data_IF_605913775613
#
_entry.id   IF_605913775613
#
_cell.length_a   1.000
_cell.length_b   1.000
_cell.length_c   1.000
_cell.angle_alpha   90.00
_cell.angle_beta   90.00
_cell.angle_gamma   90.00
#
_symmetry.space_group_name_H-M   'P 1'
#
loop_
_entity.id
_entity.type
_entity.pdbx_description
1 polymer ?
#
# COMPACT_ATOMS: atom_id res chain seq x y z
N UNK A 1 5.04 45.56 -8.58
CA UNK A 1 4.82 44.64 -9.34
C UNK A 1 5.82 45.24 -11.25
N UNK A 2 6.78 43.77 -10.84
CA UNK A 2 8.10 44.32 -11.81
C UNK A 2 7.70 42.93 -13.01
N UNK A 3 7.28 42.79 -14.00
CA UNK A 3 7.82 42.54 -15.18
C UNK A 3 8.97 42.44 -15.63
N UNK A 4 9.32 40.66 -15.65
CA UNK A 4 10.40 40.12 -16.39
C UNK A 4 10.32 39.49 -17.42
N UNK A 5 10.40 40.04 -18.67
CA UNK A 5 10.44 39.72 -19.80
C UNK A 5 11.77 38.27 -20.09
N UNK A 6 11.37 36.90 -20.71
CA UNK A 6 11.93 36.01 -20.35
C UNK A 6 12.45 35.84 -22.01
N UNK A 7 12.80 36.17 -22.64
CA UNK A 7 13.91 35.89 -23.45
C UNK A 7 14.31 34.54 -24.22
N UNK A 8 13.61 34.09 -25.26
CA UNK A 8 13.62 32.55 -25.54
C UNK A 8 14.61 32.57 -26.72
N UNK A 9 15.84 32.08 -26.46
CA UNK A 9 17.05 31.92 -27.81
C UNK A 9 16.61 31.17 -28.65
N UNK A 10 16.23 31.16 -29.64
CA UNK A 10 16.05 30.02 -31.31
C UNK A 10 17.78 29.32 -31.46
N UNK A 11 17.83 28.43 -31.24
CA UNK A 11 19.41 27.73 -31.49
C UNK A 11 18.82 26.74 -32.84
N UNK A 12 19.49 27.10 -34.38
CA UNK A 12 19.36 26.49 -35.36
C UNK A 12 19.14 24.84 -35.16
N UNK A 13 18.81 23.63 -36.05
CA UNK A 13 19.02 22.75 -36.06
C UNK A 13 20.52 22.43 -37.33
N UNK A 14 20.76 20.76 -36.45
CA UNK A 14 22.06 21.07 -37.06
C UNK A 14 21.25 19.31 -38.11
N UNK A 15 21.89 19.23 -38.93
CA UNK A 15 22.01 18.20 -40.20
C UNK A 15 23.04 16.97 -39.94
N UNK A 16 21.54 16.45 -39.40
CA UNK A 16 22.40 14.65 -40.20
C UNK A 16 21.86 13.78 -40.97
N UNK A 17 22.45 12.80 -41.51
CA UNK A 17 22.29 12.11 -42.65
C UNK A 17 21.54 10.80 -43.01
N UNK A 18 20.30 10.88 -43.62
CA UNK A 18 20.28 9.10 -44.44
C UNK A 18 19.75 8.11 -43.75
N UNK A 19 18.50 7.47 -44.36
CA UNK A 19 18.03 6.23 -43.75
C UNK A 19 18.95 5.05 -43.97
N UNK A 20 19.46 3.95 -43.68
CA UNK A 20 19.58 2.85 -43.79
C UNK A 20 18.40 1.80 -43.69
N UNK A 21 18.16 1.18 -45.20
CA UNK A 21 17.10 0.68 -45.98
C UNK A 21 17.43 -0.36 -45.07
N UNK A 22 17.36 -1.32 -43.81
CA UNK A 22 17.69 -2.70 -43.69
C UNK A 22 16.18 -3.61 -43.76
N UNK A 23 16.41 -4.32 -44.86
CA UNK A 23 15.01 -5.17 -45.71
C UNK A 23 15.09 -6.67 -44.21
N UNK A 24 14.69 -6.19 -43.71
CA UNK A 24 14.05 -8.07 -42.44
C UNK A 24 13.47 -8.63 -43.65
N UNK A 25 13.18 -9.60 -43.79
CA UNK A 25 12.40 -10.57 -44.01
C UNK A 25 11.22 -10.97 -42.92
N UNK A 26 9.95 -10.85 -42.76
CA UNK A 26 8.87 -11.22 -41.85
C UNK A 26 8.79 -12.23 -42.07
N UNK A 27 8.95 -13.47 -41.81
CA UNK A 27 8.05 -15.02 -41.66
C UNK A 27 7.48 -14.91 -40.58
N UNK A 28 5.72 -14.41 -41.16
CA UNK A 28 4.65 -15.08 -40.34
C UNK A 28 4.71 -16.88 -40.51
N UNK A 29 5.07 -17.59 -39.24
CA UNK A 29 4.44 -18.49 -38.91
C UNK A 29 2.98 -18.70 -38.07
N UNK A 30 2.78 -19.47 -39.10
CA UNK A 30 1.45 -19.36 -38.20
C UNK A 30 1.38 -21.10 -37.45
N UNK A 31 1.57 -20.32 -35.77
CA UNK A 31 1.58 -21.56 -34.74
C UNK A 31 0.00 -22.03 -34.66
N UNK A 32 -0.87 -23.06 -34.95
CA UNK A 32 -1.69 -23.64 -34.63
C UNK A 32 -1.25 -24.77 -32.96
N UNK A 33 -1.16 -24.24 -32.17
CA UNK A 33 -1.64 -24.89 -30.90
C UNK A 33 -2.42 -24.47 -29.84
N UNK A 34 -3.74 -24.31 -29.84
CA UNK A 34 -4.22 -25.89 -28.72
C UNK A 34 -3.21 -26.08 -27.78
N UNK A 35 -3.88 -25.08 -26.82
CA UNK A 35 -3.83 -25.86 -25.38
C UNK A 35 -5.30 -25.30 -24.65
N UNK A 36 -5.82 -26.28 -23.79
CA UNK A 36 -7.08 -26.23 -23.34
C UNK A 36 -7.02 -25.42 -21.86
N UNK A 37 -7.77 -24.48 -21.97
CA UNK A 37 -8.11 -23.98 -20.95
C UNK A 37 -9.42 -24.85 -19.97
N UNK A 38 -8.54 -25.27 -18.57
CA UNK A 38 -9.77 -25.89 -18.21
C UNK A 38 -11.20 -25.41 -17.71
N UNK A 39 -11.69 -24.72 -18.29
CA UNK A 39 -12.70 -23.86 -16.89
C UNK A 39 -13.40 -24.98 -15.90
N UNK A 40 -13.23 -24.54 -15.18
CA UNK A 40 -14.05 -24.85 -13.90
C UNK A 40 -15.12 -24.37 -13.60
N UNK A 41 -16.22 -25.03 -14.43
CA UNK A 41 -17.85 -24.77 -14.08
C UNK A 41 -17.97 -25.05 -12.81
N UNK A 42 -18.42 -24.59 -12.16
CA UNK A 42 -19.42 -24.42 -10.85
C UNK A 42 -20.67 -24.04 -11.31
N UNK A 43 -21.47 -25.83 -11.93
CA UNK A 43 -22.86 -25.42 -11.71
C UNK A 43 -23.46 -25.96 -10.60
N UNK A 44 -24.46 -24.68 -9.65
CA UNK A 44 -25.18 -24.52 -8.48
C UNK A 44 -26.35 -24.71 -9.34
N UNK A 45 -27.35 -25.28 -9.75
CA UNK A 45 -28.96 -25.45 -9.73
C UNK A 45 -29.08 -25.90 -8.55
N UNK A 46 -30.07 -24.88 -7.74
CA UNK A 46 -31.44 -25.12 -6.64
C UNK A 46 -32.75 -24.63 -7.41
N UNK A 47 -33.17 -25.15 -8.54
CA UNK A 47 -34.68 -24.88 -8.53
C UNK A 47 -35.44 -25.59 -7.40
N UNK A 48 -36.48 -24.73 -6.83
CA UNK A 48 -37.54 -24.76 -6.20
C UNK A 48 -38.69 -24.29 -6.44
N UNK A 49 -39.53 -24.53 -7.05
CA UNK A 49 -41.20 -24.56 -7.14
C UNK A 49 -41.59 -23.48 -6.14
N UNK A 50 -42.62 -22.78 -7.30
CA UNK A 50 -43.91 -22.70 -6.79
C UNK A 50 -45.10 -22.92 -5.72
N UNK A 51 -45.60 -22.23 -4.93
CA UNK A 51 -47.68 -22.63 -5.25
C UNK A 51 -48.08 -21.71 -4.81
N UNK A 52 -49.46 -21.86 -5.42
CA UNK A 52 -49.80 -20.78 -5.45
C UNK A 52 -51.29 -21.03 -4.23
N UNK A 53 -51.82 -20.09 -3.75
CA UNK A 53 -53.58 -19.71 -3.45
C UNK A 53 -53.98 -20.83 -1.95
N UNK A 54 -54.61 -20.13 -1.09
CA UNK A 54 -56.21 -20.61 -0.99
C UNK A 54 -56.54 -19.77 0.29
N UNK A 55 -58.05 -18.74 -0.22
CA UNK A 55 -58.81 -18.75 0.73
C UNK A 55 -58.77 -19.13 2.44
N UNK A 56 -59.84 -18.22 2.82
CA UNK A 56 -60.87 -18.52 3.62
C UNK A 56 -60.79 -18.95 5.48
N UNK A 57 -61.12 -18.18 6.14
CA UNK A 57 -62.36 -18.24 6.69
C UNK A 57 -62.00 -17.26 8.16
N UNK A 58 -63.15 -16.67 8.50
CA UNK A 58 -63.73 -16.20 9.98
C UNK A 58 -63.08 -16.86 11.51
N UNK A 59 -63.36 -15.55 12.02
CA UNK A 59 -64.14 -15.32 13.42
C UNK A 59 -62.93 -14.46 14.07
N UNK A 60 -63.48 -12.93 13.80
CA UNK A 60 -63.34 -12.09 15.17
C UNK A 60 -64.10 -11.33 15.57
N UNK A 61 -64.54 -11.89 16.79
CA UNK A 61 -65.27 -10.67 17.89
C UNK A 61 -65.06 -9.64 17.94
N UNK A 62 -65.88 -8.51 17.56
CA UNK A 62 -65.81 -7.29 17.60
C UNK A 62 -65.79 -7.21 18.79
N UNK A 63 -65.29 -6.75 19.64
CA UNK A 63 -64.86 -6.06 21.33
C UNK A 63 -64.49 -4.60 20.27
N UNK A 64 -65.42 -3.69 20.86
CA UNK A 64 -65.27 -2.56 20.43
C UNK A 64 -64.62 -1.68 22.07
N UNK A 65 -63.44 -2.37 21.91
CA UNK A 65 -61.96 -1.15 22.80
C UNK A 65 -62.34 -0.18 22.12
N UNK A 66 -63.10 1.21 22.80
CA UNK A 66 -63.25 2.72 22.31
C UNK A 66 -61.20 2.64 22.98
N UNK A 67 -60.63 2.09 21.36
CA UNK A 67 -59.13 3.23 21.66
C UNK A 67 -59.80 5.03 21.81
N UNK A 68 -59.14 5.22 22.70
CA UNK A 68 -59.01 6.95 22.74
C UNK A 68 -57.99 7.52 21.80
N UNK A 69 -58.38 7.50 20.86
CA UNK A 69 -56.85 7.91 19.65
C UNK A 69 -57.29 9.42 20.16
N UNK A 70 -55.79 9.41 20.76
CA UNK A 70 -55.34 10.60 21.60
C UNK A 70 -54.73 11.72 20.78
N UNK A 71 -54.97 11.48 19.37
CA UNK A 71 -53.79 12.23 18.34
C UNK A 71 -52.81 12.05 18.43
N UNK A 72 -51.88 12.23 17.34
CA UNK A 72 -50.52 12.09 17.30
C UNK A 72 -49.73 13.14 18.59
N UNK A 73 -48.89 12.23 19.38
CA UNK A 73 -48.55 13.08 20.38
C UNK A 73 -47.55 14.63 19.75
N UNK A 74 -47.59 15.42 20.16
CA UNK A 74 -46.59 16.73 19.96
C UNK A 74 -45.29 16.34 19.97
N UNK A 75 -44.43 17.01 19.13
CA UNK A 75 -43.11 16.58 19.04
C UNK A 75 -42.01 16.96 20.51
N UNK A 76 -42.83 18.31 20.94
CA UNK A 76 -42.27 18.52 22.46
C UNK A 76 -43.04 17.80 23.56
N UNK A 77 -44.17 16.85 23.87
CA UNK A 77 -44.58 16.16 24.66
C UNK A 77 -43.56 14.46 24.75
N UNK A 78 -42.68 14.35 23.73
CA UNK A 78 -41.89 13.23 23.30
C UNK A 78 -40.14 13.88 23.60
N UNK A 79 -40.19 15.07 24.36
CA UNK A 79 -38.92 16.12 24.20
C UNK A 79 -38.30 16.29 22.95
N UNK A 80 -38.87 15.94 22.11
CA UNK A 80 -38.21 16.90 20.56
C UNK A 80 -38.22 17.91 19.99
N UNK A 81 -37.66 18.53 19.36
CA UNK A 81 -36.88 19.91 19.12
C UNK A 81 -38.19 19.45 17.22
N UNK A 82 -38.76 20.39 16.90
CA UNK A 82 -39.48 20.02 15.63
C UNK A 82 -38.47 21.60 14.11
N UNK A 83 -37.84 20.88 13.51
CA UNK A 83 -36.93 21.61 12.70
C UNK A 83 -37.54 21.28 11.21
N UNK A 84 -37.13 22.48 10.58
CA UNK A 84 -38.31 22.78 9.20
C UNK A 84 -37.49 21.99 8.10
N UNK A 85 -38.21 21.57 7.10
CA UNK A 85 -37.18 20.20 6.06
C UNK A 85 -36.07 20.95 5.66
N UNK A 86 -35.38 20.04 5.02
CA UNK A 86 -34.24 21.18 3.94
C UNK A 86 -34.99 21.36 2.83
N UNK A 87 -34.46 22.25 2.32
CA UNK A 87 -35.27 22.98 0.87
C UNK A 87 -34.56 21.71 -0.01
N UNK A 88 -35.14 21.78 -1.49
CA UNK A 88 -34.75 21.25 -2.48
C UNK A 88 -33.36 20.93 -2.64
N UNK A 89 -32.49 20.19 -3.41
CA UNK A 89 -31.36 19.47 -3.26
C UNK A 89 -30.17 19.43 -2.07
N UNK A 90 -31.07 19.96 -0.74
CA UNK A 90 -30.39 19.46 0.54
C UNK A 90 -30.40 17.99 1.30
N UNK A 91 -29.85 17.47 2.11
CA UNK A 91 -30.25 16.53 3.22
C UNK A 91 -29.55 17.16 4.73
N UNK A 92 -30.63 16.79 5.48
CA UNK A 92 -30.49 17.20 6.41
C UNK A 92 -31.78 17.45 7.45
N UNK A 93 -31.94 17.82 8.73
CA UNK A 93 -30.42 18.65 9.45
C UNK A 93 -30.04 17.55 10.02
N UNK A 94 -28.39 17.87 10.12
CA UNK A 94 -27.56 17.08 11.00
C UNK A 94 -26.93 17.87 11.98
N UNK A 95 -25.91 17.45 12.62
CA UNK A 95 -25.49 17.63 13.92
C UNK A 95 -24.05 18.12 13.09
N UNK A 96 -23.33 19.08 13.05
CA UNK A 96 -22.16 19.49 12.59
C UNK A 96 -20.94 19.04 14.12
N UNK A 97 -20.12 17.77 13.77
CA UNK A 97 -18.69 18.04 14.80
C UNK A 97 -17.46 18.46 14.13
N UNK A 98 -16.70 18.98 14.63
CA UNK A 98 -15.20 19.86 14.48
C UNK A 98 -14.06 19.06 14.97
N UNK A 99 -13.03 18.67 14.66
CA UNK A 99 -11.77 17.78 14.89
C UNK A 99 -12.37 16.33 15.17
N UNK A 100 -10.78 16.08 15.08
CA UNK A 100 -11.02 14.88 15.04
C UNK A 100 -10.82 13.85 16.58
N UNK A 101 -11.41 12.78 16.60
CA UNK A 101 -11.76 11.96 18.03
C UNK A 101 -12.88 11.79 18.16
N UNK A 102 -14.33 12.54 17.87
CA UNK A 102 -15.73 12.29 18.35
C UNK A 102 -16.16 11.24 17.35
N UNK A 103 -16.67 10.36 17.45
CA UNK A 103 -17.71 9.24 16.71
C UNK A 103 -19.18 10.31 17.55
N UNK A 104 -19.42 10.07 16.11
CA UNK A 104 -20.96 10.38 16.34
C UNK A 104 -21.77 9.35 17.53
N UNK A 105 -22.49 10.03 18.56
CA UNK A 105 -22.61 9.71 19.73
C UNK A 105 -24.05 10.29 20.16
N UNK A 106 -24.45 9.72 21.35
CA UNK A 106 -25.74 9.95 21.88
C UNK A 106 -27.01 9.89 20.72
N UNK A 107 -28.28 10.39 21.15
CA UNK A 107 -29.03 10.84 20.72
C UNK A 107 -29.08 11.62 18.49
N UNK A 108 -27.55 11.85 18.54
CA UNK A 108 -27.21 12.12 17.17
C UNK A 108 -26.35 11.18 16.95
N UNK A 109 -26.27 9.74 16.77
CA UNK A 109 -25.31 9.05 16.74
C UNK A 109 -24.89 8.05 15.28
N UNK A 110 -25.93 8.62 14.64
CA UNK A 110 -25.52 7.81 13.16
C UNK A 110 -24.95 9.10 11.87
N UNK A 111 -23.86 8.07 11.72
CA UNK A 111 -22.22 9.14 10.94
C UNK A 111 -23.07 9.05 9.33
N UNK A 112 -23.26 10.32 9.18
CA UNK A 112 -23.80 10.22 7.73
C UNK A 112 -22.86 11.18 6.65
N UNK A 113 -21.74 11.89 7.09
CA UNK A 113 -20.58 12.24 6.37
C UNK A 113 -19.19 12.47 7.48
N UNK A 114 -18.40 12.22 6.65
CA UNK A 114 -17.23 12.52 7.22
C UNK A 114 -16.15 13.12 5.84
N UNK A 115 -15.36 14.18 6.29
CA UNK A 115 -14.71 14.76 5.21
C UNK A 115 -13.61 15.65 6.27
N UNK A 116 -13.05 16.91 5.29
CA UNK A 116 -12.65 18.00 6.06
C UNK A 116 -12.63 18.84 5.01
N UNK A 117 -11.35 19.87 5.57
CA UNK A 117 -11.30 21.35 4.68
C UNK A 117 -10.40 21.06 3.62
N UNK A 118 -10.00 20.12 3.48
CA UNK A 118 -8.58 19.70 2.54
C UNK A 118 -8.21 17.72 2.70
N UNK A 119 -7.26 17.46 1.84
CA UNK A 119 -6.84 16.36 1.68
C UNK A 119 -5.06 16.59 2.45
N UNK A 120 -4.31 15.86 3.71
CA UNK A 120 -2.89 15.46 3.73
C UNK A 120 -2.83 14.34 3.39
N UNK A 121 -1.63 14.44 2.54
CA UNK A 121 -0.98 13.23 1.96
C UNK A 121 0.00 12.89 1.63
N UNK A 122 1.08 13.20 2.12
CA UNK A 122 2.35 12.88 2.11
C UNK A 122 2.80 11.74 0.80
N UNK A 123 3.89 12.41 0.05
CA UNK A 123 4.11 11.52 -0.85
C UNK A 123 4.29 10.49 -0.38
N UNK A 124 4.78 9.35 -1.74
CA UNK A 124 4.71 7.59 -0.93
C UNK A 124 6.56 7.39 -1.10
N UNK A 125 6.40 6.47 0.22
CA UNK A 125 7.97 6.28 0.12
C UNK A 125 8.35 4.88 -0.58
N UNK A 126 9.36 5.22 -1.02
CA UNK A 126 10.28 4.56 -2.06
C UNK A 126 11.13 3.62 -1.99
N UNK A 127 11.07 2.56 -1.97
CA UNK A 127 12.56 1.21 -1.84
C UNK A 127 12.77 0.94 -3.24
N UNK A 128 14.03 0.59 -3.90
CA UNK A 128 14.21 -0.28 -4.44
C UNK A 128 15.42 -0.69 -4.25
N UNK A 129 15.54 -2.24 -4.10
CA UNK A 129 16.72 -3.07 -3.86
C UNK A 129 17.30 -3.58 -5.02
N UNK A 130 18.36 -4.28 -5.38
CA UNK A 130 18.52 -4.94 -6.43
C UNK A 130 19.48 -6.29 -6.24
N UNK A 131 18.85 -7.34 -5.70
CA UNK A 131 19.35 -8.34 -5.55
C UNK A 131 19.64 -8.92 -6.73
N UNK A 132 21.22 -9.68 -6.88
CA UNK A 132 21.98 -10.31 -8.13
C UNK A 132 21.25 -11.77 -8.22
N UNK A 133 20.48 -12.09 -9.42
CA UNK A 133 20.15 -13.14 -9.23
C UNK A 133 20.42 -13.85 -10.30
N UNK A 134 20.79 -15.93 -10.17
CA UNK A 134 21.42 -16.25 -11.05
C UNK A 134 22.84 -16.48 -10.40
N UNK A 135 23.70 -15.15 -9.89
CA UNK A 135 24.60 -16.04 -9.48
C UNK A 135 25.39 -16.44 -7.82
N UNK A 136 26.05 -17.87 -8.05
CA UNK A 136 26.36 -18.28 -7.54
C UNK A 136 28.33 -18.53 -7.18
N UNK A 137 28.46 -18.25 -5.75
CA UNK A 137 29.94 -17.79 -5.93
C UNK A 137 30.77 -19.18 -5.88
N UNK A 138 29.71 -20.46 -5.92
CA UNK A 138 30.57 -21.58 -5.94
C UNK A 138 31.55 -21.96 -4.71
N UNK A 139 32.01 -22.95 -4.76
CA UNK A 139 32.60 -23.17 -3.35
C UNK A 139 33.75 -22.54 -3.36
N UNK A 140 34.39 -22.10 -1.23
CA UNK A 140 35.32 -21.75 -1.15
C UNK A 140 36.85 -22.52 -0.94
N UNK A 141 37.99 -22.64 -1.76
CA UNK A 141 38.74 -23.22 -2.06
C UNK A 141 40.04 -22.53 -1.16
N UNK A 142 39.96 -23.80 0.03
CA UNK A 142 41.59 -23.10 0.65
C UNK A 142 42.33 -23.94 0.37
N UNK A 143 43.60 -22.91 -0.05
CA UNK A 143 44.80 -23.56 -0.02
C UNK A 143 45.88 -23.39 1.20
N UNK A 144 46.25 -24.19 1.73
CA UNK A 144 47.05 -24.66 2.83
C UNK A 144 48.49 -24.49 2.92
N UNK A 145 49.25 -23.74 3.73
CA UNK A 145 50.60 -23.73 3.15
C UNK A 145 51.45 -23.60 4.72
N UNK A 146 52.96 -24.81 3.91
CA UNK A 146 53.94 -24.31 5.20
C UNK A 146 54.35 -23.28 5.37
N UNK A 147 54.53 -21.92 3.89
CA UNK A 147 54.82 -20.58 4.02
C UNK A 147 53.88 -20.33 2.78
N UNK A 148 53.86 -18.72 2.72
CA UNK A 148 52.84 -18.68 1.36
C UNK A 148 53.64 -18.64 0.12
N UNK A 149 54.79 -19.64 -0.05
CA UNK A 149 55.70 -19.80 -1.56
C UNK A 149 55.23 -21.22 -2.19
N UNK A 150 54.67 -21.99 -0.87
CA UNK A 150 54.64 -23.72 -1.10
C UNK A 150 53.09 -24.07 -0.42
N UNK A 151 52.67 -24.56 -0.87
CA UNK A 151 51.26 -24.83 -0.90
C UNK A 151 51.34 -26.76 -0.69
N UNK A 152 50.51 -26.97 0.24
CA UNK A 152 50.42 -28.28 0.49
C UNK A 152 49.06 -29.68 0.68
N UNK A 153 48.27 -28.59 0.86
CA UNK A 153 46.80 -29.26 0.34
C UNK A 153 46.04 -28.38 0.03
N UNK A 154 44.52 -28.44 -1.50
CA UNK A 154 43.94 -27.93 -1.19
C UNK A 154 42.34 -28.73 -0.64
N UNK A 155 41.27 -27.87 -0.35
CA UNK A 155 39.83 -28.09 0.53
C UNK A 155 39.35 -27.73 -0.29
N UNK A 156 38.21 -28.10 -0.33
CA UNK A 156 37.12 -27.01 -0.78
C UNK A 156 35.95 -27.44 0.03
N UNK A 157 35.24 -26.06 0.35
CA UNK A 157 33.72 -25.87 1.19
C UNK A 157 32.66 -25.38 0.09
N UNK A 158 32.07 -26.02 -0.04
CA UNK A 158 30.36 -25.98 -0.94
C UNK A 158 29.41 -25.99 0.17
N UNK A 159 29.74 -26.05 1.53
CA UNK A 159 28.07 -25.83 2.81
C UNK A 159 28.87 -25.22 3.46
N UNK A 160 28.22 -23.86 3.15
CA UNK A 160 28.13 -22.65 4.12
C UNK A 160 27.32 -23.08 5.29
N UNK A 161 27.86 -21.98 6.45
CA UNK A 161 27.43 -22.09 8.31
C UNK A 161 27.56 -23.67 8.82
N UNK A 162 28.52 -24.07 8.19
CA UNK A 162 28.59 -25.30 8.70
C UNK A 162 30.14 -25.57 9.23
N UNK A 163 30.49 -26.16 10.41
CA UNK A 163 31.57 -26.47 10.71
C UNK A 163 32.21 -27.93 10.17
N UNK A 164 33.48 -27.27 9.61
CA UNK A 164 34.27 -28.47 8.95
C UNK A 164 35.67 -28.53 9.15
N UNK A 165 35.86 -29.74 9.72
CA UNK A 165 37.00 -30.30 10.05
C UNK A 165 37.96 -30.39 9.11
N UNK A 166 38.99 -29.34 8.49
CA UNK A 166 39.56 -29.74 7.18
C UNK A 166 40.67 -30.63 7.46
N UNK A 167 41.26 -31.18 6.28
CA UNK A 167 42.06 -32.33 6.39
C UNK A 167 43.52 -32.21 6.63
N UNK A 168 43.72 -32.07 7.85
CA UNK A 168 45.39 -31.61 8.18
C UNK A 168 45.25 -29.92 8.73
N UNK A 169 45.83 -29.92 9.71
CA UNK A 169 45.85 -28.53 10.54
C UNK A 169 47.24 -28.14 10.43
N UNK A 170 47.78 -27.60 8.96
CA UNK A 170 48.42 -26.49 9.04
C UNK A 170 48.34 -25.05 9.51
N UNK A 171 49.18 -24.50 9.74
CA UNK A 171 49.42 -23.04 10.70
C UNK A 171 49.37 -22.24 9.80
N UNK A 172 49.49 -21.99 8.35
CA UNK A 172 49.32 -21.00 7.22
C UNK A 172 48.03 -21.18 6.31
N UNK A 173 47.46 -20.35 5.75
CA UNK A 173 46.16 -20.67 4.78
C UNK A 173 46.46 -19.63 3.75
N UNK A 174 45.27 -19.76 2.52
CA UNK A 174 44.79 -19.08 1.47
C UNK A 174 43.50 -19.54 1.49
N UNK A 175 42.55 -18.44 1.55
CA UNK A 175 41.39 -19.07 0.71
C UNK A 175 40.60 -17.90 -0.09
N UNK A 176 40.06 -18.61 -1.30
CA UNK A 176 39.61 -17.75 -2.43
C UNK A 176 38.34 -18.49 -2.91
N UNK A 177 37.54 -17.63 -3.17
CA UNK A 177 36.23 -18.37 -4.26
C UNK A 177 36.78 -18.49 -5.36
N UNK A 178 36.47 -19.72 -6.08
CA UNK A 178 36.45 -20.39 -7.68
C UNK A 178 35.50 -19.60 -7.97
N UNK A 179 35.43 -18.11 -8.28
CA UNK A 179 34.43 -17.30 -9.35
C UNK A 179 34.19 -17.78 -10.61
N UNK A 180 33.87 -19.04 -10.99
CA UNK A 180 34.08 -19.87 -12.12
C UNK A 180 32.01 -19.17 -12.94
N UNK A 181 31.45 -18.60 -12.06
CA UNK A 181 29.92 -18.89 -12.72
C UNK A 181 29.03 -17.29 -12.41
N UNK A 182 30.38 -16.74 -12.69
CA UNK A 182 29.73 -15.15 -12.46
C UNK A 182 29.06 -15.02 -13.95
N UNK A 183 29.30 -15.34 -15.22
CA UNK A 183 28.91 -15.03 -16.30
C UNK A 183 27.04 -14.58 -16.57
N UNK A 184 26.81 -15.51 -15.33
CA UNK A 184 25.41 -15.57 -16.06
C UNK A 184 24.66 -14.88 -15.01
N UNK A 185 25.34 -13.80 -13.92
CA UNK A 185 24.53 -13.30 -12.75
C UNK A 185 23.83 -12.08 -13.62
N UNK A 186 22.63 -11.80 -13.14
CA UNK A 186 21.81 -10.67 -13.31
C UNK A 186 21.44 -9.78 -12.24
N UNK A 187 20.95 -8.35 -12.41
CA UNK A 187 20.39 -7.77 -11.11
C UNK A 187 18.96 -7.38 -11.94
N UNK A 188 18.10 -8.00 -10.77
CA UNK A 188 16.57 -7.91 -10.81
C UNK A 188 16.21 -6.49 -9.81
N UNK A 189 15.36 -5.87 -9.91
CA UNK A 189 14.60 -5.01 -9.72
C UNK A 189 13.70 -5.48 -8.63
N UNK A 190 13.65 -5.06 -7.41
CA UNK A 190 12.32 -5.24 -6.42
C UNK A 190 12.06 -3.88 -5.95
N UNK A 191 11.25 -3.07 -6.15
CA UNK A 191 10.64 -1.68 -5.80
C UNK A 191 9.18 -2.39 -4.93
N UNK A 192 9.33 -1.26 -3.73
CA UNK A 192 8.62 -1.02 -2.76
C UNK A 192 7.73 0.10 -2.35
N UNK A 193 6.86 0.04 -2.48
CA UNK A 193 5.99 1.17 -2.22
C UNK A 193 5.29 1.25 -0.70
N UNK A 194 5.63 1.78 0.12
CA UNK A 194 4.77 2.30 1.32
C UNK A 194 3.85 3.77 1.15
N UNK A 195 2.56 3.57 1.53
CA UNK A 195 1.91 4.51 1.48
C UNK A 195 1.48 4.96 2.93
N UNK A 196 1.56 6.46 3.57
CA UNK A 196 1.02 6.26 4.39
C UNK A 196 -0.69 7.08 4.44
N UNK A 197 -1.39 6.71 4.78
CA UNK A 197 -2.70 6.65 4.62
C UNK A 197 -3.51 8.67 4.67
N UNK A 198 -4.26 8.45 3.76
CA UNK A 198 -4.32 10.09 3.47
C UNK A 198 -5.12 10.58 4.68
N UNK A 199 -5.50 11.34 5.02
CA UNK A 199 -5.77 11.90 6.26
C UNK A 199 -6.60 13.19 6.03
N UNK A 200 -7.77 13.88 6.45
CA UNK A 200 -8.08 15.62 6.25
C UNK A 200 -7.77 16.53 7.18
N UNK A 201 -7.60 17.59 6.42
CA UNK A 201 -7.19 19.04 7.26
C UNK A 201 -8.64 19.20 8.10
N UNK A 202 -8.52 20.20 9.31
CA UNK A 202 -9.86 20.18 9.64
C UNK A 202 -11.49 19.51 9.48
N UNK A 203 -10.98 18.26 10.43
CA UNK A 203 -12.06 17.16 10.22
C UNK A 203 -13.07 17.80 10.73
N UNK A 204 -14.43 16.87 9.52
CA UNK A 204 -15.70 17.56 9.81
C UNK A 204 -16.55 16.43 9.70
N UNK A 205 -17.51 16.05 10.80
CA UNK A 205 -18.63 14.79 10.65
C UNK A 205 -19.85 15.16 10.93
N UNK A 206 -20.68 15.34 10.16
CA UNK A 206 -22.43 15.35 10.48
C UNK A 206 -22.77 14.18 10.63
N UNK A 207 -23.64 14.14 12.27
CA UNK A 207 -23.91 13.17 12.63
C UNK A 207 -25.93 13.52 12.72
N UNK A 208 -26.36 11.94 11.79
CA UNK A 208 -27.88 12.18 11.72
C UNK A 208 -28.63 11.51 13.24
N UNK A 209 -29.58 11.81 13.50
CA UNK A 209 -30.58 11.48 14.71
C UNK A 209 -31.53 10.39 13.93
N UNK A 210 -32.08 9.79 14.98
CA UNK A 210 -33.45 8.76 14.80
C UNK A 210 -34.21 9.84 14.93
N UNK A 211 -35.39 9.34 13.84
CA UNK A 211 -36.10 10.09 14.16
C UNK A 211 -37.32 9.58 15.37
N UNK A 212 -37.99 11.13 15.92
CA UNK A 212 -38.73 10.44 17.21
C UNK A 212 -39.97 10.15 16.99
N UNK A 213 -40.95 9.57 17.53
CA UNK A 213 -42.33 9.73 17.04
C UNK A 213 -42.69 11.20 17.88
N UNK A 214 -43.67 11.65 16.64
CA UNK A 214 -44.16 13.09 16.52
C UNK A 214 -44.27 14.07 15.29
N UNK A 215 -45.63 14.64 15.48
CA UNK A 215 -45.46 15.60 14.33
C UNK A 215 -45.59 17.16 14.78
N UNK A 216 -44.67 18.14 13.95
CA UNK A 216 -44.46 18.85 13.54
C UNK A 216 -45.44 19.84 12.61
N UNK A 217 -45.96 20.75 13.39
CA UNK A 217 -47.40 21.50 12.88
C UNK A 217 -47.13 21.77 11.35
N UNK A 218 -45.55 22.29 11.13
CA UNK A 218 -45.38 22.70 10.02
C UNK A 218 -45.21 21.97 9.04
N UNK A 219 -44.85 20.84 9.58
CA UNK A 219 -44.52 19.08 8.45
C UNK A 219 -43.38 18.94 8.61
N UNK A 220 -42.55 19.73 9.60
CA UNK A 220 -41.04 19.33 9.95
C UNK A 220 -41.26 17.92 10.02
N UNK A 221 -39.35 17.69 10.46
CA UNK A 221 -39.35 16.39 11.25
C UNK A 221 -39.03 16.54 12.81
N UNK A 222 -39.24 15.70 13.55
CA UNK A 222 -39.28 15.70 14.73
C UNK A 222 -37.87 14.85 14.98
N UNK A 223 -36.82 15.98 16.41
CA UNK A 223 -35.68 15.19 16.40
C UNK A 223 -35.61 15.69 17.87
N UNK A 224 -34.31 14.80 18.22
CA UNK A 224 -33.61 15.24 19.54
C UNK A 224 -33.23 16.17 19.60
N UNK A 225 -33.48 17.00 20.86
CA UNK A 225 -32.39 18.40 21.03
C UNK A 225 -30.97 18.46 20.80
N UNK A 226 -30.47 19.34 19.56
CA UNK A 226 -29.46 19.22 19.36
C UNK A 226 -28.02 19.43 20.16
N UNK A 227 -27.06 19.64 20.24
CA UNK A 227 -26.12 19.32 21.39
C UNK A 227 -25.43 20.59 20.58
N UNK A 228 -25.23 20.83 19.06
CA UNK A 228 -24.09 21.50 18.68
C UNK A 228 -25.46 22.41 17.28
N UNK A 229 -24.64 23.21 16.50
CA UNK A 229 -25.61 23.66 15.45
C UNK A 229 -25.94 22.63 14.69
N UNK A 230 -27.08 22.65 13.73
CA UNK A 230 -27.38 21.69 12.98
C UNK A 230 -27.07 22.29 11.41
N UNK A 231 -26.58 21.11 10.51
CA UNK A 231 -26.36 21.65 9.54
C UNK A 231 -27.07 20.95 8.35
N UNK A 232 -27.27 21.53 6.73
CA UNK A 232 -27.97 20.95 5.61
C UNK A 232 -26.53 20.48 5.13
N UNK A 233 -26.03 19.60 4.12
CA UNK A 233 -25.20 19.47 2.88
C UNK A 233 -26.25 18.76 1.61
N UNK A 234 -25.54 19.60 0.42
CA UNK A 234 -25.31 19.21 -0.80
C UNK A 234 -24.27 18.95 -1.76
N UNK A 235 -24.30 18.50 -2.76
CA UNK A 235 -23.32 18.26 -4.05
C UNK A 235 -23.40 19.04 -4.87
N UNK A 236 -22.16 19.77 -5.14
CA UNK A 236 -21.88 20.61 -6.05
C UNK A 236 -21.93 21.73 -6.02
N UNK A 237 -22.12 22.80 -6.77
CA UNK A 237 -21.90 24.46 -6.56
C UNK A 237 -22.99 24.95 -6.34
N UNK A 238 -23.45 24.83 -4.81
CA UNK A 238 -24.75 25.66 -4.30
C UNK A 238 -24.62 26.74 -3.42
N UNK A 239 -25.77 27.78 -2.89
CA UNK A 239 -25.51 28.80 -2.38
C UNK A 239 -26.00 28.25 -1.09
N UNK A 240 -25.66 29.09 0.58
CA UNK A 240 -26.22 28.47 1.48
C UNK A 240 -27.68 29.12 1.73
N UNK A 241 -28.68 28.78 1.70
CA UNK A 241 -30.29 28.55 1.67
C UNK A 241 -30.10 29.94 3.46
N UNK A 242 -31.24 31.05 3.01
CA UNK A 242 -31.60 31.84 4.34
C UNK A 242 -32.06 30.79 5.51
N UNK A 243 -31.51 31.20 6.64
CA UNK A 243 -31.40 30.47 8.02
C UNK A 243 -30.23 29.74 8.30
N UNK A 244 -29.07 29.19 7.30
CA UNK A 244 -28.10 28.33 7.27
C UNK A 244 -27.22 29.25 6.88
N UNK A 245 -26.27 30.18 7.44
CA UNK A 245 -25.61 31.17 6.91
C UNK A 245 -24.10 30.81 6.78
N UNK A 246 -23.98 29.70 7.90
CA UNK A 246 -22.29 29.00 7.75
C UNK A 246 -22.04 28.51 6.90
N UNK A 247 -20.76 28.55 6.38
CA UNK A 247 -20.64 27.74 4.89
C UNK A 247 -19.27 27.11 5.39
N UNK A 248 -19.15 25.68 4.90
CA UNK A 248 -18.07 25.02 5.07
C UNK A 248 -17.70 23.91 3.86
N UNK A 249 -16.67 24.42 2.95
CA UNK A 249 -16.74 23.77 2.14
C UNK A 249 -15.30 22.47 2.42
N UNK A 250 -15.78 21.22 2.09
CA UNK A 250 -15.95 19.80 2.19
C UNK A 250 -15.00 19.08 1.44
N UNK A 251 -14.29 18.01 1.86
CA UNK A 251 -13.74 17.40 0.59
C UNK A 251 -13.92 15.99 0.77
N UNK A 252 -15.02 14.80 0.58
CA UNK A 252 -15.26 13.83 0.78
C UNK A 252 -14.57 12.33 -0.18
N UNK A 253 -14.37 11.17 0.44
CA UNK A 253 -13.53 10.50 -0.38
C UNK A 253 -11.75 10.87 -1.05
N UNK A 254 -11.46 10.29 -1.46
CA UNK A 254 -9.90 10.26 -1.30
C UNK A 254 -9.62 9.18 -2.91
N UNK A 255 -9.13 9.94 -3.80
CA UNK A 255 -8.84 9.19 -4.92
C UNK A 255 -7.23 9.48 -4.88
N UNK A 256 -6.29 7.88 -4.53
CA UNK A 256 -5.11 7.80 -4.01
C UNK A 256 -4.66 7.24 -5.26
N UNK A 257 -3.71 8.46 -6.13
CA UNK A 257 -2.54 7.49 -7.01
C UNK A 257 -1.35 7.93 -7.52
N UNK A 258 -1.35 8.27 -5.40
CA UNK A 258 0.47 7.93 -5.35
C UNK A 258 0.77 6.48 -5.76
N UNK A 259 2.21 6.65 -6.18
CA UNK A 259 3.21 5.31 -6.47
C UNK A 259 4.64 5.50 -5.91
N UNK A 260 5.17 4.93 -7.10
CA UNK A 260 6.69 5.20 -7.40
C UNK A 260 7.41 4.55 -8.39
N UNK A 261 8.38 5.77 -9.06
CA UNK A 261 8.72 5.25 -10.69
C UNK A 261 9.85 3.65 -10.31
N UNK A 262 9.71 3.01 -11.47
CA UNK A 262 10.01 1.66 -12.37
C UNK A 262 11.38 1.70 -11.57
N UNK A 263 11.60 0.42 -10.44
CA UNK A 263 12.60 0.51 -10.05
C UNK A 263 13.52 -0.71 -11.06
N UNK A 264 14.43 0.33 -11.43
CA UNK A 264 15.46 -0.55 -12.42
C UNK A 264 16.89 -0.67 -11.79
N UNK A 265 17.89 -1.43 -12.19
CA UNK A 265 18.95 -1.96 -11.63
C UNK A 265 19.85 -1.80 -12.96
N UNK A 266 21.11 -1.03 -12.43
CA UNK A 266 22.40 -1.35 -13.36
C UNK A 266 23.54 -2.34 -12.90
N UNK A 267 23.99 -2.84 -13.69
CA UNK A 267 25.15 -4.31 -13.69
C UNK A 267 24.52 -5.73 -13.43
N UNK A 268 25.11 -6.78 -13.33
CA UNK A 268 26.96 -6.31 -12.22
C UNK A 268 28.21 -5.94 -13.35
N UNK A 269 28.33 -4.46 -12.62
CA UNK A 269 29.78 -3.71 -13.30
C UNK A 269 31.20 -4.30 -12.85
N UNK A 270 31.04 -5.38 -11.81
CA UNK A 270 32.34 -6.05 -11.04
C UNK A 270 31.75 -6.69 -10.01
N UNK A 271 31.09 -8.31 -10.27
CA UNK A 271 30.62 -8.63 -9.12
C UNK A 271 31.61 -9.94 -8.41
N UNK A 272 31.30 -9.40 -6.82
CA UNK A 272 32.48 -10.12 -6.38
C UNK A 272 31.34 -11.11 -5.18
N UNK A 273 32.28 -12.28 -5.12
CA UNK A 273 31.78 -12.96 -3.82
C UNK A 273 32.66 -12.47 -2.75
N UNK A 274 32.42 -12.56 -1.65
CA UNK A 274 33.02 -12.59 -0.04
C UNK A 274 31.77 -13.46 0.84
N UNK A 275 33.19 -13.52 2.12
CA UNK A 275 32.87 -14.22 3.02
C UNK A 275 33.77 -14.20 4.19
N UNK A 276 33.15 -14.74 5.28
CA UNK A 276 34.25 -14.48 6.07
C UNK A 276 34.57 -15.98 6.65
N UNK A 277 35.54 -16.45 7.10
CA UNK A 277 36.41 -17.55 7.65
C UNK A 277 36.63 -17.61 8.82
N UNK A 278 35.61 -18.36 9.66
CA UNK A 278 36.24 -18.77 11.29
C UNK A 278 36.76 -19.85 11.31
N UNK A 279 38.15 -19.39 11.84
CA UNK A 279 38.79 -20.58 12.46
C UNK A 279 38.26 -21.01 14.14
N UNK A 280 38.62 -21.94 14.06
CA UNK A 280 38.15 -22.36 15.88
C UNK A 280 39.10 -23.63 16.35
N UNK A 281 39.58 -22.91 17.64
CA UNK A 281 40.52 -24.24 18.34
C UNK A 281 39.77 -25.61 18.61
N UNK A 282 38.54 -25.88 18.74
CA UNK A 282 37.76 -26.89 18.99
C UNK A 282 37.28 -27.97 17.83
N UNK A 283 36.44 -28.95 17.53
CA UNK A 283 36.32 -29.45 16.57
C UNK A 283 34.40 -28.96 15.94
N UNK A 284 34.00 -28.92 17.16
CA UNK A 284 32.48 -28.31 17.29
C UNK A 284 32.11 -26.86 17.08
N UNK A 285 33.08 -26.20 16.57
CA UNK A 285 33.30 -24.51 16.27
C UNK A 285 32.41 -23.85 17.49
N UNK A 286 33.34 -23.69 18.62
CA UNK A 286 32.84 -23.32 19.92
C UNK A 286 33.53 -21.95 20.44
N UNK A 287 35.05 -22.27 20.21
CA UNK A 287 35.74 -21.11 20.50
C UNK A 287 35.98 -20.58 19.43
N UNK A 288 36.03 -19.27 18.89
CA UNK A 288 36.73 -18.67 18.04
C UNK A 288 38.29 -18.70 17.70
N UNK A 289 38.78 -18.65 17.13
CA UNK A 289 40.36 -18.33 17.12
C UNK A 289 40.66 -17.60 16.28
N UNK A 290 40.10 -17.28 14.80
CA UNK A 290 40.54 -16.32 14.13
C UNK A 290 39.63 -16.14 13.09
N UNK A 291 39.58 -15.17 12.44
CA UNK A 291 38.47 -14.40 11.13
C UNK A 291 39.23 -13.67 10.32
N UNK A 292 38.48 -14.11 9.55
CA UNK A 292 39.52 -14.11 7.65
C UNK A 292 38.53 -13.30 6.50
N UNK A 293 38.39 -12.94 5.86
CA UNK A 293 37.77 -12.68 4.46
C UNK A 293 38.54 -13.47 3.70
N UNK A 294 37.27 -13.96 2.79
CA UNK A 294 37.84 -14.57 1.08
C UNK A 294 38.82 -13.66 0.30
N UNK A 295 39.83 -13.91 -0.33
CA UNK A 295 40.30 -12.97 -1.49
C UNK A 295 41.68 -12.22 -1.06
N UNK A 296 41.57 -12.17 0.68
CA UNK A 296 42.87 -11.65 1.16
C UNK A 296 44.01 -12.73 0.43
N UNK A 297 45.39 -12.04 1.00
CA UNK A 297 46.48 -12.66 0.63
C UNK A 297 46.88 -14.05 2.15
N UNK A 298 47.56 -14.50 1.62
CA UNK A 298 48.16 -15.56 2.49
C UNK A 298 48.14 -15.25 3.95
N UNK A 299 48.10 -16.12 4.93
CA UNK A 299 48.25 -15.95 6.24
C UNK A 299 47.97 -16.84 7.17
N UNK A 300 47.86 -16.26 8.61
CA UNK A 300 47.71 -17.24 9.69
C UNK A 300 46.17 -17.60 9.36
N UNK A 301 45.64 -19.05 9.29
CA UNK A 301 44.80 -19.49 10.02
C UNK A 301 44.80 -21.06 10.05
N UNK A 302 44.56 -21.26 11.60
CA UNK A 302 45.17 -22.18 12.59
C UNK A 302 43.99 -22.44 13.14
N UNK A 303 43.51 -23.65 13.56
CA UNK A 303 42.36 -23.69 14.05
C UNK A 303 41.98 -25.76 13.81
N UNK A 304 41.01 -26.21 14.60
CA UNK A 304 40.93 -27.62 14.80
C UNK A 304 39.66 -27.70 13.34
N UNK A 305 39.11 -26.89 13.45
CA UNK A 305 37.61 -26.55 12.35
C UNK A 305 37.59 -25.38 11.89
N UNK A 306 36.89 -24.92 10.84
CA UNK A 306 36.80 -24.18 10.36
C UNK A 306 34.84 -23.86 10.20
N UNK A 307 34.64 -22.64 9.93
CA UNK A 307 33.08 -22.42 9.26
C UNK A 307 33.31 -21.44 8.18
N UNK A 308 32.62 -21.29 7.52
CA UNK A 308 32.40 -20.47 6.37
C UNK A 308 31.04 -19.86 6.13
N UNK A 309 30.78 -18.41 6.90
CA UNK A 309 29.83 -18.00 6.32
C UNK A 309 29.01 -18.26 4.84
N UNK A 310 27.88 -17.77 4.63
CA UNK A 310 27.34 -17.70 3.60
C UNK A 310 27.73 -16.19 2.81
N UNK A 311 27.82 -16.28 1.62
CA UNK A 311 29.11 -15.24 1.15
C UNK A 311 27.47 -14.20 0.52
N UNK A 312 28.24 -12.82 1.07
CA UNK A 312 27.65 -12.24 0.10
C UNK A 312 28.36 -12.09 -1.20
N UNK A 313 27.02 -11.49 -2.23
CA UNK A 313 26.96 -11.09 -3.50
C UNK A 313 26.66 -10.01 -3.80
N UNK A 314 28.09 -8.88 -3.96
CA UNK A 314 27.82 -7.52 -4.59
C UNK A 314 28.19 -7.35 -5.89
N UNK A 315 27.23 -6.36 -6.17
CA UNK A 315 28.10 -5.78 -7.38
C UNK A 315 26.39 -4.93 -8.83
N UNK A 316 25.38 -5.01 -7.85
CA UNK A 316 23.87 -4.31 -8.69
C UNK A 316 23.95 -3.28 -8.02
N UNK A 317 23.95 -2.29 -8.31
CA UNK A 317 23.31 -1.14 -8.34
C UNK A 317 21.57 -0.41 -8.75
N UNK A 318 20.78 -0.27 -7.32
CA UNK A 318 20.01 0.31 -7.58
C UNK A 318 19.90 1.99 -8.35
N UNK A 319 19.24 1.83 -8.78
CA UNK A 319 18.73 3.49 -9.70
C UNK A 319 17.72 4.09 -8.70
N UNK A 320 18.15 5.49 -8.06
CA UNK A 320 16.85 6.34 -7.39
C UNK A 320 15.81 6.35 -8.29
N UNK A 321 14.74 5.84 -6.84
CA UNK A 321 13.11 5.52 -7.47
C UNK A 321 12.69 6.75 -6.98
N UNK A 322 11.57 7.26 -7.30
CA UNK A 322 11.12 8.61 -6.97
C UNK A 322 9.50 8.37 -7.10
N UNK A 323 8.88 8.93 -5.91
CA UNK A 323 7.28 9.28 -5.88
C UNK A 323 6.48 9.59 -6.87
N UNK A 324 5.75 9.14 -7.32
CA UNK A 324 4.91 9.90 -8.67
C UNK A 324 3.27 9.83 -7.52
N UNK A 325 2.38 10.31 -9.06
CA UNK A 325 1.01 10.69 -8.61
C UNK A 325 0.43 11.48 -7.18
N UNK A 326 -0.50 11.95 -7.00
CA UNK A 326 -0.91 12.20 -6.14
C UNK A 326 -1.89 11.79 -5.36
N UNK A 327 -2.72 12.22 -4.17
CA UNK A 327 -4.00 12.12 -3.38
C UNK A 327 -5.42 13.17 -3.79
N UNK A 328 -6.15 12.70 -4.95
CA UNK A 328 -7.22 13.86 -5.13
C UNK A 328 -8.43 13.89 -4.09
N UNK A 329 -9.06 14.70 -4.04
CA UNK A 329 -10.48 14.67 -3.53
C UNK A 329 -11.29 14.05 -4.73
N UNK A 330 -11.94 13.07 -4.35
CA UNK A 330 -13.25 12.72 -5.30
C UNK A 330 -14.34 13.60 -5.29
N UNK A 331 -14.96 14.07 -4.31
CA UNK A 331 -16.30 14.81 -4.29
C UNK A 331 -16.26 16.04 -3.33
N UNK A 332 -16.86 17.22 -3.74
CA UNK A 332 -16.56 18.36 -3.41
C UNK A 332 -18.31 18.36 -3.03
N UNK A 333 -17.94 18.74 -1.53
CA UNK A 333 -19.69 18.89 -0.50
C UNK A 333 -19.81 20.14 0.08
N UNK A 334 -20.67 21.09 -0.11
CA UNK A 334 -21.07 22.62 0.68
C UNK A 334 -22.18 21.82 2.08
N UNK A 335 -21.51 22.53 2.74
CA UNK A 335 -22.12 22.17 4.17
C UNK A 335 -22.40 23.55 4.65
N UNK A 336 -23.62 23.66 4.84
CA UNK A 336 -24.40 24.99 5.38
C UNK A 336 -24.96 25.19 7.02
N UNK A 337 -24.92 25.56 7.77
CA UNK A 337 -24.99 25.15 9.40
C UNK A 337 -25.90 26.37 9.49
N UNK A 338 -26.48 26.51 10.65
CA UNK A 338 -27.60 27.46 11.86
C UNK A 338 -26.44 28.10 12.44
N UNK A 339 -26.71 29.58 12.53
CA UNK A 339 -25.72 30.25 13.52
C UNK A 339 -25.73 31.02 15.05
#
# INVERSE_FOLDING_TARGET
>A
MTYRTLTIGFLAPLLLPAPLLLTGCFVIGEDEGSDEVAETQATGDSDSDSSSESSSSDTTTTETTTETDTGPASCESEGGVCQAPPPPRWQGPFEIREGAINPCSGDFGLLELEGGSAIDAPPADCGCTCPMVGADCGPVNFIWFVNCSQPVVGHSVDTFDTCVIPPGNPGLGLANFNNSDFSQAACEGQGSVELTPPTYVDELRLCGAAAIDGVCEDGGSCMPPPQGPLCIYGTGQLECPAGWPVEHAIVVGVDDQRSCTECTCEGPTSPSCKSNITTYDDDACGMVKNMRETGQSCGPMSGASLMVESPEITGCTANAVQPTGDALPLDDVLVCCQG
#
